data_IF_928843493827
#
_entry.id   IF_928843493827
#
_cell.length_a   1.000
_cell.length_b   1.000
_cell.length_c   1.000
_cell.angle_alpha   90.00
_cell.angle_beta   90.00
_cell.angle_gamma   90.00
#
_symmetry.space_group_name_H-M   'P 1'
#
loop_
_entity.id
_entity.type
_entity.pdbx_description
1 polymer ?
#
# COMPACT_ATOMS: atom_id res chain seq x y z
N UNK A 1 -75.33 -38.47 -2.06
CA UNK A 1 -74.25 -38.73 -2.47
C UNK A 1 -73.54 -37.05 -2.10
N UNK A 2 -72.87 -36.98 -1.51
CA UNK A 2 -71.79 -36.05 -0.81
C UNK A 2 -70.47 -36.38 -1.25
N UNK A 3 -70.03 -35.64 -2.08
CA UNK A 3 -68.57 -34.89 -2.85
C UNK A 3 -67.90 -34.50 -1.68
N UNK A 4 -66.85 -35.57 -1.25
CA UNK A 4 -66.03 -34.61 -0.44
C UNK A 4 -64.60 -33.68 -1.49
N UNK A 5 -64.46 -32.92 -1.29
CA UNK A 5 -63.09 -32.06 -2.30
C UNK A 5 -62.12 -32.15 -0.96
N UNK A 6 -60.89 -33.31 -2.03
CA UNK A 6 -59.65 -33.00 -1.05
C UNK A 6 -59.01 -31.42 -2.15
N UNK A 7 -58.17 -30.64 -1.00
CA UNK A 7 -57.92 -29.79 -1.15
C UNK A 7 -56.45 -30.25 -1.04
N UNK A 8 -55.46 -30.36 -2.18
CA UNK A 8 -53.78 -30.77 -2.36
C UNK A 8 -53.51 -29.25 -1.84
N UNK A 9 -52.89 -28.83 -0.34
CA UNK A 9 -51.96 -27.68 -0.01
C UNK A 9 -50.62 -28.14 -0.67
N UNK A 10 -50.12 -27.35 -1.88
CA UNK A 10 -48.62 -27.56 -2.14
C UNK A 10 -47.81 -26.76 -1.38
N UNK A 11 -46.95 -26.67 -0.39
CA UNK A 11 -46.28 -26.34 0.13
C UNK A 11 -45.02 -25.63 -0.65
N UNK A 12 -44.68 -24.77 -1.13
CA UNK A 12 -43.54 -23.95 -1.52
C UNK A 12 -42.54 -23.76 -0.67
N UNK A 13 -41.44 -25.08 -0.19
CA UNK A 13 -40.16 -24.59 0.26
C UNK A 13 -39.44 -23.67 -0.27
N UNK A 14 -39.83 -22.12 -0.11
CA UNK A 14 -38.76 -21.57 -0.71
C UNK A 14 -37.14 -21.80 -0.29
N UNK A 15 -36.54 -22.58 -0.96
CA UNK A 15 -35.17 -22.27 -0.71
C UNK A 15 -34.30 -21.08 -1.33
N UNK A 16 -34.58 -20.56 0.46
CA UNK A 16 -33.63 -19.12 0.25
C UNK A 16 -32.09 -19.93 -0.47
N UNK A 17 -32.01 -19.64 -1.48
CA UNK A 17 -30.36 -20.14 -2.17
C UNK A 17 -29.21 -19.20 -0.60
N UNK A 18 -29.11 -19.68 0.23
CA UNK A 18 -27.70 -19.39 1.33
C UNK A 18 -26.56 -19.19 0.27
N UNK A 19 -26.27 -18.11 0.43
CA UNK A 19 -24.95 -17.56 0.00
C UNK A 19 -23.91 -18.42 0.38
N UNK A 20 -22.93 -18.94 -0.81
CA UNK A 20 -21.94 -20.51 0.10
C UNK A 20 -20.84 -19.49 -0.67
N UNK A 21 -19.63 -20.19 -0.17
CA UNK A 21 -17.99 -20.05 -0.85
C UNK A 21 -18.01 -20.46 -2.28
N UNK A 22 -17.85 -20.25 -3.09
CA UNK A 22 -17.62 -20.87 -4.41
C UNK A 22 -17.16 -21.72 -5.00
N UNK A 23 -15.71 -22.01 -4.43
CA UNK A 23 -15.24 -22.91 -4.52
C UNK A 23 -15.03 -24.10 -3.68
N UNK A 24 -14.00 -24.97 -3.40
CA UNK A 24 -13.83 -25.82 -2.76
C UNK A 24 -12.25 -25.44 -1.91
N UNK A 25 -12.19 -24.74 -2.33
CA UNK A 25 -11.03 -23.44 -1.58
C UNK A 25 -11.34 -22.51 -1.46
N UNK A 26 -11.01 -21.50 -0.64
CA UNK A 26 -10.43 -19.99 -0.85
C UNK A 26 -9.31 -19.32 -0.93
N UNK A 27 -9.42 -19.23 -2.07
CA UNK A 27 -7.93 -18.93 -3.21
C UNK A 27 -7.40 -17.68 -3.30
N UNK A 28 -6.55 -17.12 -2.35
CA UNK A 28 -5.94 -15.85 -2.40
C UNK A 28 -4.26 -15.55 -3.36
N UNK A 29 -4.44 -14.58 -3.99
CA UNK A 29 -3.34 -14.74 -5.31
C UNK A 29 -3.21 -13.03 -4.98
N UNK A 30 -1.37 -13.56 -4.37
CA UNK A 30 -0.37 -12.17 -4.17
C UNK A 30 0.51 -12.28 -5.67
N UNK A 31 -0.40 -11.04 -5.89
CA UNK A 31 0.54 -10.76 -6.92
C UNK A 31 1.76 -8.99 -6.65
N UNK A 32 2.74 -9.64 -6.88
CA UNK A 32 4.03 -8.26 -6.64
C UNK A 32 5.45 -8.56 -7.25
N UNK A 33 6.32 -7.24 -6.49
CA UNK A 33 7.50 -7.61 -7.10
C UNK A 33 7.87 -8.67 -6.34
N UNK A 34 8.65 -9.71 -6.69
CA UNK A 34 9.27 -10.92 -6.22
C UNK A 34 10.94 -10.89 -6.31
N UNK A 35 11.42 -9.83 -7.42
CA UNK A 35 12.69 -9.99 -8.00
C UNK A 35 13.20 -8.60 -8.47
N UNK A 36 12.44 -7.53 -8.24
CA UNK A 36 12.82 -6.32 -8.93
C UNK A 36 13.21 -4.95 -7.38
N UNK A 37 13.32 -3.64 -7.76
CA UNK A 37 13.37 -2.81 -7.02
C UNK A 37 12.89 -2.58 -5.84
N UNK A 38 11.58 -3.30 -5.39
CA UNK A 38 10.61 -3.47 -4.15
C UNK A 38 10.18 -5.07 -3.20
N UNK A 39 11.54 -5.75 -4.56
CA UNK A 39 11.49 -6.94 -3.51
C UNK A 39 11.42 -7.09 -1.82
N UNK A 40 12.13 -6.24 -1.42
CA UNK A 40 12.75 -5.97 -0.26
C UNK A 40 11.63 -5.80 1.06
N UNK A 41 11.02 -4.31 0.38
CA UNK A 41 9.94 -4.03 0.92
C UNK A 41 8.63 -4.64 1.20
N UNK A 42 8.34 -5.27 0.55
CA UNK A 42 7.04 -6.19 0.42
C UNK A 42 7.71 -7.85 -0.22
N UNK A 43 7.68 -8.19 -1.55
CA UNK A 43 7.75 -9.50 -2.19
C UNK A 43 7.50 -11.18 -0.87
N UNK A 44 8.74 -11.16 -0.57
CA UNK A 44 8.35 -12.75 0.32
C UNK A 44 8.02 -12.48 1.27
N UNK A 45 8.76 -11.30 1.73
CA UNK A 45 8.03 -10.79 3.32
C UNK A 45 6.33 -10.72 3.18
N UNK A 46 5.75 -9.80 2.30
CA UNK A 46 4.08 -9.72 2.48
C UNK A 46 3.56 -11.21 2.10
N UNK A 47 4.57 -12.37 1.26
CA UNK A 47 3.58 -13.86 1.05
C UNK A 47 3.80 -14.44 2.54
N UNK A 48 4.92 -14.19 3.34
CA UNK A 48 4.80 -14.57 4.26
C UNK A 48 3.96 -14.26 5.33
N UNK A 49 3.88 -12.56 5.59
CA UNK A 49 2.76 -11.86 6.23
C UNK A 49 1.35 -13.05 6.19
N UNK A 50 0.69 -12.75 4.67
CA UNK A 50 -0.48 -13.53 4.12
C UNK A 50 -0.50 -14.87 4.89
N UNK A 51 1.05 -15.67 4.70
CA UNK A 51 0.79 -17.01 5.61
C UNK A 51 0.05 -16.71 6.75
N UNK A 52 1.12 -15.92 7.53
CA UNK A 52 1.20 -15.70 8.86
C UNK A 52 -0.80 -15.41 9.25
N UNK A 53 -1.61 -14.72 8.25
CA UNK A 53 -2.94 -14.28 8.39
C UNK A 53 -3.85 -15.71 8.43
N UNK A 54 -3.29 -16.28 7.21
CA UNK A 54 -3.97 -17.98 7.05
C UNK A 54 -3.71 -18.41 8.42
N UNK A 55 -2.61 -18.69 8.75
CA UNK A 55 -2.52 -19.36 10.15
C UNK A 55 -3.60 -19.18 11.52
N UNK A 56 -2.93 -17.98 11.88
CA UNK A 56 -3.94 -17.29 12.25
C UNK A 56 -5.53 -17.49 12.13
N UNK A 57 -6.15 -17.10 11.10
CA UNK A 57 -7.39 -17.74 10.78
C UNK A 57 -7.99 -19.38 10.97
N UNK A 58 -7.03 -20.06 11.47
CA UNK A 58 -6.62 -21.67 11.40
C UNK A 58 -6.76 -22.55 10.47
N UNK A 59 -6.48 -21.74 8.80
CA UNK A 59 -5.91 -22.26 7.80
C UNK A 59 -7.08 -22.60 6.97
N UNK A 60 -8.19 -22.77 7.76
CA UNK A 60 -9.80 -22.57 6.41
C UNK A 60 -10.80 -22.07 7.46
N UNK A 61 -11.68 -21.57 6.67
CA UNK A 61 -13.29 -20.98 6.57
C UNK A 61 -14.25 -21.60 5.96
N UNK A 62 -14.94 -22.17 7.37
CA UNK A 62 -16.70 -23.00 7.44
C UNK A 62 -16.40 -24.32 6.44
N UNK A 63 -15.06 -24.97 6.83
CA UNK A 63 -14.00 -26.29 6.68
C UNK A 63 -14.27 -25.78 4.99
N UNK A 64 -13.89 -24.74 4.46
CA UNK A 64 -12.92 -25.03 2.96
C UNK A 64 -11.34 -24.40 3.58
N UNK A 65 -10.48 -24.63 2.77
CA UNK A 65 -9.54 -24.92 3.35
C UNK A 65 -8.56 -23.25 2.46
N UNK A 66 -7.96 -22.51 3.13
CA UNK A 66 -7.45 -21.59 2.56
C UNK A 66 -6.21 -21.33 1.73
N UNK A 67 -5.82 -21.03 0.51
CA UNK A 67 -4.72 -21.39 -0.55
C UNK A 67 -3.84 -19.94 -0.58
N UNK A 68 -2.92 -20.28 -0.53
CA UNK A 68 -2.13 -18.64 -1.37
C UNK A 68 -1.32 -19.32 -2.51
N UNK A 69 -1.60 -18.19 -3.54
CA UNK A 69 -0.98 -18.26 -4.76
C UNK A 69 -0.07 -16.96 -4.70
N UNK A 70 1.43 -17.22 -5.43
CA UNK A 70 2.30 -16.28 -5.76
C UNK A 70 2.83 -15.79 -7.05
N UNK A 71 2.67 -14.49 -7.51
CA UNK A 71 3.54 -14.49 -8.75
C UNK A 71 4.36 -13.18 -8.55
N UNK A 72 5.43 -13.00 -9.33
CA UNK A 72 6.11 -11.86 -9.54
C UNK A 72 5.46 -11.33 -10.70
N UNK A 73 5.46 -9.69 -10.66
CA UNK A 73 5.00 -9.03 -11.45
C UNK A 73 6.03 -8.28 -12.48
N UNK A 74 7.40 -8.19 -12.17
CA UNK A 74 8.40 -8.02 -12.74
C UNK A 74 8.31 -6.26 -12.96
N UNK A 75 7.46 -5.58 -11.96
CA UNK A 75 7.38 -4.34 -12.44
C UNK A 75 6.83 -3.37 -13.79
N UNK A 76 5.66 -4.80 -14.50
CA UNK A 76 5.17 -4.58 -15.78
C UNK A 76 3.70 -4.79 -15.48
N UNK A 77 2.41 -3.83 -15.67
CA UNK A 77 1.70 -3.71 -16.07
C UNK A 77 0.82 -5.05 -16.70
N UNK A 78 1.21 -5.19 -17.54
CA UNK A 78 0.70 -6.04 -18.96
C UNK A 78 1.13 -7.71 -18.17
N UNK A 79 1.72 -7.86 -17.55
CA UNK A 79 2.25 -9.32 -16.87
C UNK A 79 1.47 -9.40 -15.99
N UNK A 80 1.41 -8.09 -14.67
CA UNK A 80 0.50 -8.37 -13.48
C UNK A 80 -1.13 -8.52 -14.19
N UNK A 81 -1.43 -8.21 -15.48
CA UNK A 81 -2.93 -8.06 -15.78
C UNK A 81 -3.19 -9.47 -16.36
N UNK A 82 -2.39 -9.76 -17.08
CA UNK A 82 -2.15 -11.42 -17.74
C UNK A 82 -2.06 -12.68 -16.62
N UNK A 83 -1.55 -12.40 -15.84
CA UNK A 83 -1.67 -13.08 -14.30
C UNK A 83 -3.03 -12.90 -13.42
N UNK A 84 -3.38 -11.85 -13.50
CA UNK A 84 -4.36 -11.86 -12.90
C UNK A 84 -6.03 -12.11 -13.51
N UNK A 85 -5.84 -11.84 -14.74
CA UNK A 85 -6.97 -12.51 -15.66
C UNK A 85 -6.63 -14.30 -15.39
N UNK A 86 -5.38 -14.68 -16.02
CA UNK A 86 -5.15 -16.18 -15.47
C UNK A 86 -5.75 -16.94 -14.47
N UNK A 87 -5.40 -16.02 -13.22
CA UNK A 87 -5.80 -16.72 -12.09
C UNK A 87 -7.23 -16.72 -12.02
N UNK A 88 -7.88 -15.54 -12.01
CA UNK A 88 -9.74 -15.63 -12.26
C UNK A 88 -10.36 -16.43 -12.87
N UNK A 89 -10.02 -16.30 -13.91
CA UNK A 89 -10.36 -16.92 -15.16
C UNK A 89 -10.64 -18.88 -15.15
N UNK A 90 -9.35 -19.17 -14.61
CA UNK A 90 -8.78 -20.46 -15.10
C UNK A 90 -8.46 -21.19 -13.50
N UNK A 91 -7.97 -20.66 -12.53
CA UNK A 91 -7.75 -20.96 -10.94
C UNK A 91 -8.35 -20.82 -10.02
N UNK A 92 -9.79 -19.95 -10.09
CA UNK A 92 -10.61 -19.83 -9.14
C UNK A 92 -10.44 -19.07 -8.21
N UNK A 93 -9.53 -17.57 -8.16
CA UNK A 93 -8.76 -16.82 -7.12
C UNK A 93 -9.80 -15.90 -6.88
N UNK A 94 -10.68 -15.91 -5.46
CA UNK A 94 -11.33 -15.21 -4.92
C UNK A 94 -10.65 -13.83 -4.35
N UNK A 95 -9.77 -13.58 -3.70
CA UNK A 95 -9.15 -12.69 -3.68
C UNK A 95 -7.85 -11.81 -4.30
N UNK A 96 -7.45 -11.03 -5.16
CA UNK A 96 -6.31 -10.57 -5.25
C UNK A 96 -5.52 -9.40 -3.90
N UNK A 97 -4.29 -9.66 -3.82
CA UNK A 97 -3.84 -8.68 -3.18
C UNK A 97 -2.29 -8.53 -3.50
N UNK A 98 -2.28 -6.93 -2.97
CA UNK A 98 -0.59 -7.00 -3.28
C UNK A 98 -0.49 -5.64 -4.35
N UNK A 99 0.71 -5.84 -5.16
CA UNK A 99 0.92 -4.79 -5.92
C UNK A 99 1.75 -3.61 -5.75
N UNK A 100 2.64 -3.97 -5.59
CA UNK A 100 3.94 -3.01 -5.32
C UNK A 100 4.06 -2.30 -6.22
N UNK A 101 4.19 -2.07 -7.46
CA UNK A 101 3.96 -0.76 -8.72
C UNK A 101 2.31 -0.53 -9.02
N UNK A 102 2.73 1.00 -9.24
CA UNK A 102 1.28 1.49 -9.56
C UNK A 102 0.95 1.39 -10.50
N UNK A 103 1.49 0.98 -12.25
CA UNK A 103 1.24 0.79 -12.65
C UNK A 103 0.49 -0.71 -13.12
N UNK A 104 0.90 -1.81 -12.15
CA UNK A 104 0.44 -2.82 -12.39
C UNK A 104 -0.64 -2.99 -11.92
N UNK A 105 -0.66 -2.52 -10.59
CA UNK A 105 -2.09 -1.88 -9.55
C UNK A 105 -3.07 -1.62 -10.33
N UNK A 106 -2.80 -0.30 -11.23
CA UNK A 106 -3.94 -0.04 -11.98
C UNK A 106 -4.44 -0.92 -12.83
N UNK A 107 -3.59 -1.42 -13.38
CA UNK A 107 -4.04 -2.86 -14.59
C UNK A 107 -4.96 -4.00 -13.57
N UNK A 108 -4.58 -4.14 -12.65
CA UNK A 108 -4.73 -5.64 -11.56
C UNK A 108 -6.28 -5.14 -11.41
N UNK A 109 -6.35 -3.86 -10.95
CA UNK A 109 -7.60 -3.04 -10.35
C UNK A 109 -8.97 -3.21 -11.32
N UNK A 110 -8.56 -2.62 -12.57
CA UNK A 110 -9.23 -2.99 -14.04
C UNK A 110 -9.80 -4.13 -14.34
N UNK A 111 -9.06 -5.32 -14.23
CA UNK A 111 -9.48 -6.72 -14.46
C UNK A 111 -10.02 -7.55 -13.31
N UNK A 112 -9.67 -6.91 -12.43
CA UNK A 112 -10.88 -7.38 -10.68
C UNK A 112 -11.97 -6.53 -10.90
N UNK A 113 -11.91 -5.20 -11.51
CA UNK A 113 -13.04 -4.76 -11.53
C UNK A 113 -13.92 -5.16 -13.03
N UNK A 114 -13.74 -5.58 -13.84
CA UNK A 114 -13.93 -6.49 -15.11
C UNK A 114 -14.52 -7.87 -15.00
N UNK A 115 -13.85 -8.68 -14.02
CA UNK A 115 -14.47 -9.90 -13.33
C UNK A 115 -15.05 -10.14 -12.01
N UNK A 116 -15.38 -8.78 -11.78
CA UNK A 116 -16.17 -9.01 -10.34
C UNK A 116 -15.66 -9.67 -9.38
N UNK A 117 -13.90 -9.28 -9.16
CA UNK A 117 -13.30 -9.63 -7.83
C UNK A 117 -12.93 -8.90 -6.94
N UNK A 118 -12.74 -9.25 -5.85
CA UNK A 118 -12.08 -8.06 -5.06
C UNK A 118 -10.37 -7.88 -5.30
N UNK A 119 -9.85 -6.85 -5.34
CA UNK A 119 -8.31 -6.25 -5.04
C UNK A 119 -7.94 -5.51 -4.22
N UNK A 120 -7.84 -5.93 -3.33
CA UNK A 120 -6.75 -5.22 -2.35
C UNK A 120 -5.24 -4.71 -2.34
N UNK A 121 -4.89 -3.53 -2.68
CA UNK A 121 -3.62 -3.03 -3.43
C UNK A 121 -3.23 -2.14 -2.39
N UNK A 122 -1.72 -3.14 -1.57
CA UNK A 122 -1.42 -2.37 -0.74
C UNK A 122 0.05 -1.98 -1.04
N UNK A 123 1.01 -2.17 -1.73
CA UNK A 123 2.29 -1.54 -2.19
C UNK A 123 1.89 -0.14 -3.13
N UNK A 124 1.10 -0.34 -3.55
CA UNK A 124 0.71 0.91 -4.68
C UNK A 124 0.66 2.10 -4.25
N UNK A 125 1.34 3.27 -4.61
CA UNK A 125 1.68 4.66 -4.00
C UNK A 125 -0.03 5.36 -4.84
N UNK A 126 -0.09 5.41 -6.10
CA UNK A 126 -0.84 5.88 -6.76
C UNK A 126 -2.01 6.55 -6.14
N UNK A 127 -2.41 7.64 -5.83
CA UNK A 127 -3.74 8.37 -5.35
C UNK A 127 -4.87 8.32 -6.92
N UNK A 128 -4.50 7.63 -7.99
CA UNK A 128 -5.30 7.61 -8.94
C UNK A 128 -6.36 5.92 -8.47
N UNK A 129 -5.52 5.26 -7.96
CA UNK A 129 -6.44 4.10 -7.38
C UNK A 129 -8.19 4.66 -6.64
N UNK A 130 -7.98 5.02 -6.17
CA UNK A 130 -9.01 5.71 -5.34
C UNK A 130 -9.77 7.25 -5.51
N UNK A 131 -9.36 7.52 -6.89
CA UNK A 131 -9.56 8.82 -7.64
C UNK A 131 -9.98 8.55 -8.85
N UNK A 132 -9.53 9.17 -10.07
CA UNK A 132 -9.46 9.15 -11.27
C UNK A 132 -10.26 7.86 -11.75
N UNK A 133 -9.56 6.24 -10.79
CA UNK A 133 -9.43 4.93 -11.62
C UNK A 133 -10.20 4.39 -10.89
N UNK A 134 -10.90 5.01 -9.44
CA UNK A 134 -11.49 3.86 -8.32
C UNK A 134 -12.20 3.06 -9.35
N UNK A 135 -12.60 1.90 -8.55
CA UNK A 135 -13.35 0.54 -8.97
C UNK A 135 -14.51 0.49 -7.98
N UNK A 136 -15.76 -0.53 -8.03
CA UNK A 136 -16.55 -0.89 -6.78
C UNK A 136 -15.71 -1.53 -6.39
N UNK A 137 -14.83 -2.45 -6.97
CA UNK A 137 -14.24 -3.60 -6.19
C UNK A 137 -12.60 -3.48 -5.97
N UNK A 138 -11.48 -2.51 -6.00
CA UNK A 138 -10.32 -2.08 -4.89
C UNK A 138 -10.59 -1.35 -4.05
N UNK A 139 -9.45 -1.98 -3.27
CA UNK A 139 -9.30 -1.25 -1.71
C UNK A 139 -7.85 -0.88 -1.84
N UNK A 140 -7.36 0.40 -2.01
CA UNK A 140 -6.32 0.85 -1.27
C UNK A 140 -6.05 0.89 -0.11
N UNK A 141 -4.96 -0.04 0.50
CA UNK A 141 -4.81 0.13 1.68
C UNK A 141 -4.01 1.25 2.63
N UNK A 142 -2.72 0.57 2.36
CA UNK A 142 -1.81 0.99 3.60
C UNK A 142 -1.24 2.36 3.50
N UNK A 143 -0.90 3.09 2.26
CA UNK A 143 -1.29 4.66 1.91
C UNK A 143 -1.20 4.99 0.54
N UNK A 144 -1.10 6.76 0.38
CA UNK A 144 -0.57 7.23 -1.31
C UNK A 144 0.00 8.05 -1.16
N UNK A 145 0.01 8.34 -2.39
CA UNK A 145 0.78 9.78 -2.77
C UNK A 145 0.42 11.20 -2.49
N UNK A 146 -1.00 10.99 -1.44
CA UNK A 146 -1.09 12.76 -1.25
C UNK A 146 -1.00 12.35 -0.08
N UNK A 147 -1.29 11.18 0.60
CA UNK A 147 -0.91 11.27 2.60
C UNK A 147 0.96 11.56 2.58
N UNK A 148 1.45 10.78 1.38
CA UNK A 148 2.92 11.11 1.80
C UNK A 148 3.44 12.55 1.43
N UNK A 149 2.90 13.39 0.62
CA UNK A 149 3.16 14.33 0.28
C UNK A 149 2.43 15.60 1.22
N UNK A 150 1.53 15.44 2.22
CA UNK A 150 0.83 16.21 3.08
C UNK A 150 2.02 15.83 4.63
N UNK A 151 2.10 14.92 4.26
CA UNK A 151 3.40 14.34 5.76
C UNK A 151 4.51 14.93 5.61
N UNK A 152 5.33 13.92 4.57
CA UNK A 152 6.64 14.67 4.16
C UNK A 152 6.91 16.19 3.43
N UNK A 153 6.42 16.30 2.31
CA UNK A 153 6.06 17.77 1.67
C UNK A 153 5.99 18.53 2.84
N UNK A 154 4.97 18.71 3.66
CA UNK A 154 4.88 19.84 4.55
C UNK A 154 5.40 20.19 5.51
N UNK A 155 6.45 18.61 6.06
CA UNK A 155 7.28 18.66 7.32
C UNK A 155 8.44 19.95 6.69
N UNK A 156 9.24 19.26 5.51
CA UNK A 156 10.10 19.80 4.73
C UNK A 156 10.02 21.43 4.24
N UNK A 157 8.72 21.40 4.68
CA UNK A 157 8.45 23.24 4.49
C UNK A 157 8.59 24.27 5.32
N UNK A 158 7.78 23.50 6.50
CA UNK A 158 7.89 23.97 8.00
C UNK A 158 9.32 23.72 8.58
N UNK A 159 10.09 23.26 7.66
CA UNK A 159 11.43 23.48 8.22
C UNK A 159 12.31 24.34 7.21
N UNK A 160 11.58 25.03 6.39
CA UNK A 160 12.29 26.56 5.66
C UNK A 160 12.78 25.78 3.96
N UNK A 161 12.02 24.67 3.43
CA UNK A 161 12.32 24.07 2.41
C UNK A 161 11.46 24.67 1.07
N UNK A 162 12.27 25.73 0.38
CA UNK A 162 10.88 26.80 -0.58
C UNK A 162 11.26 26.96 -1.75
N UNK A 163 12.55 26.69 -2.35
CA UNK A 163 12.60 26.03 -3.68
C UNK A 163 12.89 24.40 -3.62
N UNK A 164 12.35 23.99 -4.25
CA UNK A 164 12.17 21.90 -4.92
C UNK A 164 12.37 21.56 -5.90
N UNK A 165 13.59 20.78 -6.40
CA UNK A 165 13.95 19.91 -7.56
C UNK A 165 13.08 18.83 -7.47
N UNK A 166 12.65 17.67 -8.44
CA UNK A 166 12.68 16.69 -7.99
C UNK A 166 13.17 15.73 -9.01
N UNK A 167 13.49 14.44 -8.28
CA UNK A 167 14.06 13.44 -9.00
C UNK A 167 13.30 12.38 -8.96
N UNK A 168 12.73 11.73 -10.40
CA UNK A 168 10.96 11.25 -10.34
C UNK A 168 11.14 9.83 -11.04
N UNK A 169 11.01 8.69 -10.57
CA UNK A 169 10.89 7.67 -11.10
C UNK A 169 9.72 7.76 -12.26
N UNK A 170 10.37 7.70 -13.53
CA UNK A 170 9.46 8.14 -14.64
C UNK A 170 8.30 6.49 -15.10
N UNK A 171 7.50 6.75 -14.21
CA UNK A 171 6.21 5.83 -13.99
C UNK A 171 4.67 6.79 -12.94
N UNK A 172 3.55 5.80 -12.92
CA UNK A 172 2.58 6.27 -12.81
C UNK A 172 3.06 6.85 -11.10
N UNK A 173 3.52 5.78 -10.37
CA UNK A 173 3.91 6.05 -9.06
C UNK A 173 4.88 7.61 -8.74
N UNK A 174 6.00 7.67 -9.57
CA UNK A 174 6.89 9.05 -9.53
C UNK A 174 6.09 10.03 -9.99
N UNK A 175 5.45 9.89 -10.95
CA UNK A 175 4.62 10.76 -11.43
C UNK A 175 3.17 11.77 -10.66
N UNK A 176 2.63 10.17 -9.80
CA UNK A 176 1.82 10.63 -9.16
C UNK A 176 2.28 11.41 -7.81
N UNK A 177 3.79 11.14 -7.09
CA UNK A 177 4.18 11.92 -5.94
C UNK A 177 4.92 12.68 -6.41
N UNK A 178 5.74 13.05 -7.34
CA UNK A 178 6.53 14.48 -7.78
C UNK A 178 4.47 15.50 -7.55
N UNK A 179 3.97 14.85 -8.65
CA UNK A 179 2.17 15.85 -8.47
C UNK A 179 2.19 16.27 -7.00
N UNK A 180 1.49 15.00 -6.65
CA UNK A 180 0.69 15.75 -5.60
C UNK A 180 1.71 16.50 -4.54
N UNK A 181 2.90 16.21 -4.67
CA UNK A 181 3.43 17.15 -3.66
C UNK A 181 4.13 18.33 -3.78
N UNK A 182 4.22 18.64 -5.37
CA UNK A 182 4.52 19.60 -5.83
C UNK A 182 3.08 20.58 -5.18
N UNK A 183 1.67 20.00 -5.87
CA UNK A 183 0.36 20.68 -5.04
C UNK A 183 0.76 21.19 -3.79
N UNK A 184 1.47 20.41 -2.45
CA UNK A 184 1.61 20.94 -1.37
C UNK A 184 2.54 21.67 -1.12
N UNK A 185 3.84 22.14 -1.88
CA UNK A 185 4.39 22.89 -2.43
C UNK A 185 4.40 24.19 -2.32
N UNK A 186 3.59 24.13 -3.28
CA UNK A 186 3.15 25.69 -3.86
C UNK A 186 2.01 25.89 -2.97
N UNK A 187 0.96 25.09 -2.25
CA UNK A 187 0.33 25.65 -1.47
C UNK A 187 0.74 25.77 -0.11
N UNK A 188 1.77 25.65 -0.02
CA UNK A 188 2.73 26.02 1.27
C UNK A 188 3.36 27.18 1.09
N UNK A 189 3.51 28.16 0.09
CA UNK A 189 4.03 28.75 -0.96
C UNK A 189 5.61 28.96 -0.83
N UNK A 190 6.21 27.62 -1.42
CA UNK A 190 7.04 26.97 -2.16
C UNK A 190 6.93 27.26 -3.42
N UNK A 191 8.12 26.77 -4.48
CA UNK A 191 8.53 26.89 -5.95
C UNK A 191 9.18 25.51 -6.05
N UNK A 192 8.35 24.72 -7.14
CA UNK A 192 9.12 24.00 -7.82
C UNK A 192 9.85 24.55 -9.07
N UNK A 193 10.91 24.37 -9.07
CA UNK A 193 12.17 25.29 -9.77
C UNK A 193 12.42 24.05 -11.05
N UNK A 194 12.01 22.57 -10.79
CA UNK A 194 12.45 21.72 -12.05
C UNK A 194 12.15 20.38 -11.71
N UNK A 195 12.41 18.87 -12.09
CA UNK A 195 12.56 18.28 -12.10
C UNK A 195 13.22 17.17 -13.11
N UNK A 196 14.01 16.17 -13.41
CA UNK A 196 14.49 15.20 -14.02
C UNK A 196 13.42 13.55 -13.72
N UNK A 197 13.25 13.38 -14.59
CA UNK A 197 13.02 11.40 -14.66
C UNK A 197 14.19 10.81 -15.05
N UNK A 198 13.79 9.90 -13.96
CA UNK A 198 15.06 8.31 -14.58
C UNK A 198 13.49 7.12 -14.73
N UNK A 199 14.29 5.99 -15.86
CA UNK A 199 13.62 4.88 -15.87
C UNK A 199 13.77 3.97 -13.95
N UNK A 200 12.73 3.63 -14.46
CA UNK A 200 12.65 2.23 -13.25
C UNK A 200 14.07 1.63 -13.17
N UNK A 201 14.60 0.88 -12.06
CA UNK A 201 15.85 0.39 -11.59
C UNK A 201 16.81 0.66 -12.73
N UNK A 202 17.07 2.02 -12.31
CA UNK A 202 18.22 2.95 -12.90
C UNK A 202 19.55 2.56 -12.19
N UNK A 203 20.29 2.22 -13.40
CA UNK A 203 21.68 1.57 -12.45
C UNK A 203 22.96 2.87 -11.99
N UNK A 204 22.77 4.02 -13.01
CA UNK A 204 23.56 5.09 -12.47
C UNK A 204 22.33 6.52 -12.86
N UNK A 205 22.66 7.29 -11.31
CA UNK A 205 22.01 8.21 -10.91
C UNK A 205 22.51 9.47 -11.15
N UNK A 206 23.98 9.77 -11.64
CA UNK A 206 24.82 10.40 -11.57
C UNK A 206 24.37 11.87 -12.58
N UNK A 207 23.98 11.51 -13.48
CA UNK A 207 23.69 12.33 -14.67
C UNK A 207 22.40 13.62 -14.53
N UNK A 208 21.24 13.04 -13.54
CA UNK A 208 20.53 13.14 -12.82
C UNK A 208 20.57 14.14 -11.66
N UNK A 209 21.63 13.87 -10.95
CA UNK A 209 21.68 14.83 -9.82
C UNK A 209 22.82 15.78 -9.67
N UNK A 210 23.45 15.67 -10.85
CA UNK A 210 24.46 16.91 -11.43
C UNK A 210 22.86 17.88 -12.60
N UNK A 211 22.12 17.32 -12.69
CA UNK A 211 20.70 18.45 -13.31
C UNK A 211 20.44 18.73 -12.07
N UNK A 212 19.68 18.20 -10.66
CA UNK A 212 19.40 18.48 -9.30
C UNK A 212 20.52 19.13 -9.14
N UNK A 213 21.69 19.22 -9.03
CA UNK A 213 22.28 20.50 -8.11
C UNK A 213 23.02 21.46 -8.85
N UNK A 214 22.79 21.22 -10.43
CA UNK A 214 22.81 22.85 -11.01
C UNK A 214 21.16 23.81 -10.71
N UNK A 215 20.23 22.89 -10.66
CA UNK A 215 19.28 23.95 -9.92
C UNK A 215 19.00 24.94 -9.09
N UNK A 216 20.13 24.51 -7.90
CA UNK A 216 20.16 25.01 -6.59
C UNK A 216 19.28 25.53 -5.98
N UNK A 217 18.68 24.63 -6.09
CA UNK A 217 17.08 24.22 -5.38
C UNK A 217 17.95 23.89 -3.70
N UNK A 218 16.51 24.69 -2.82
CA UNK A 218 17.15 24.04 -1.42
C UNK A 218 16.68 22.66 -1.04
N UNK A 219 16.15 21.79 -1.08
CA UNK A 219 15.22 20.74 -1.63
C UNK A 219 15.08 19.95 -2.80
N UNK A 220 16.00 18.56 -2.57
CA UNK A 220 15.93 17.06 -3.66
C UNK A 220 14.80 16.82 -3.52
N UNK A 221 13.82 16.81 -3.87
CA UNK A 221 12.46 15.06 -3.93
C UNK A 221 12.62 14.27 -4.58
N UNK A 222 12.62 13.57 -3.22
CA UNK A 222 12.86 11.85 -4.31
C UNK A 222 11.73 11.15 -4.70
N UNK A 223 11.45 11.36 -5.25
CA UNK A 223 9.77 11.03 -6.30
C UNK A 223 10.18 9.45 -6.96
N UNK A 224 10.45 8.43 -5.82
CA UNK A 224 11.12 7.22 -6.18
C UNK A 224 11.20 6.38 -4.88
N UNK A 225 11.48 4.96 -4.81
CA UNK A 225 11.22 4.29 -3.48
C UNK A 225 12.27 3.19 -3.75
N UNK A 226 12.08 2.19 -2.65
CA UNK A 226 13.12 1.03 -2.53
C UNK A 226 14.34 1.24 -3.56
N UNK A 227 15.13 0.26 -4.43
CA UNK A 227 16.72 0.03 -4.83
C UNK A 227 16.97 1.43 -5.43
N UNK A 228 15.70 2.27 -6.24
CA UNK A 228 16.40 3.80 -6.77
C UNK A 228 16.30 4.59 -5.76
N UNK A 229 15.68 4.55 -4.68
CA UNK A 229 15.90 5.72 -3.77
C UNK A 229 17.13 5.03 -3.12
N UNK A 230 17.67 4.04 -2.47
CA UNK A 230 18.45 3.45 -2.02
C UNK A 230 19.93 3.90 -3.35
N UNK A 231 19.80 3.62 -4.32
CA UNK A 231 20.87 3.78 -5.50
C UNK A 231 21.44 5.92 -5.20
N UNK A 232 20.04 6.67 -5.18
CA UNK A 232 20.33 7.97 -5.58
C UNK A 232 21.02 8.32 -4.06
N UNK A 233 20.27 8.19 -3.20
CA UNK A 233 20.64 8.55 -1.90
C UNK A 233 22.49 8.94 -1.74
N UNK A 234 22.42 7.02 -1.78
CA UNK A 234 23.97 6.80 -1.88
C UNK A 234 25.10 7.54 -2.90
N UNK A 235 24.82 7.90 -4.38
CA UNK A 235 25.24 8.23 -5.14
C UNK A 235 25.03 10.05 -4.64
N UNK A 236 24.12 11.04 -4.28
CA UNK A 236 23.72 11.87 -3.84
C UNK A 236 25.17 12.68 -2.68
N UNK A 237 24.95 11.58 -1.59
CA UNK A 237 26.15 11.54 -0.18
C UNK A 237 27.74 11.64 -1.24
N UNK A 238 27.84 10.73 -2.22
CA UNK A 238 29.39 10.84 -2.83
C UNK A 238 29.64 12.02 -3.76
N UNK A 239 28.33 12.62 -3.92
CA UNK A 239 28.46 13.94 -5.36
C UNK A 239 28.58 15.35 -3.82
N UNK A 240 28.49 14.59 -2.91
CA UNK A 240 28.52 15.99 -1.67
C UNK A 240 27.23 16.76 -1.34
N UNK A 241 25.79 15.80 -2.33
CA UNK A 241 24.93 17.15 -2.62
C UNK A 241 24.13 17.15 -1.23
N UNK A 242 23.81 16.25 -0.72
CA UNK A 242 23.52 16.26 0.83
C UNK A 242 24.00 17.66 1.43
N UNK A 243 25.14 17.99 1.40
CA UNK A 243 25.50 19.24 2.08
C UNK A 243 25.06 20.30 1.19
N UNK A 244 24.74 20.16 0.46
CA UNK A 244 24.17 21.35 -0.24
C UNK A 244 22.50 21.54 -0.26
N UNK A 245 21.94 20.30 -0.60
CA UNK A 245 20.44 20.68 -0.30
C UNK A 245 20.23 19.35 0.07
N UNK A 246 18.77 20.14 0.79
CA UNK A 246 18.20 18.20 1.85
C UNK A 246 17.52 17.82 0.94
N UNK A 247 17.58 16.63 1.31
CA UNK A 247 17.29 15.67 0.44
C UNK A 247 15.89 14.88 1.05
N UNK A 248 14.99 15.27 0.32
CA UNK A 248 13.42 14.94 0.97
C UNK A 248 12.89 13.15 0.25
N UNK A 249 13.02 12.20 1.33
CA UNK A 249 12.40 11.15 0.84
C UNK A 249 11.58 10.82 1.20
N UNK A 250 10.58 11.01 -0.17
CA UNK A 250 8.94 11.19 -0.31
C UNK A 250 8.40 10.01 0.20
N UNK A 251 9.13 8.93 -0.18
CA UNK A 251 8.47 7.50 0.02
C UNK A 251 9.90 6.64 0.53
N UNK A 252 9.89 6.27 1.89
CA UNK A 252 11.03 5.38 2.76
C UNK A 252 10.85 4.50 3.59
N UNK A 253 11.20 3.33 3.61
CA UNK A 253 10.66 2.01 4.43
C UNK A 253 12.04 2.02 5.05
N UNK A 254 11.24 1.22 6.12
CA UNK A 254 12.51 0.76 7.33
C UNK A 254 13.60 -0.20 6.45
N UNK A 255 13.30 -0.83 5.85
CA UNK A 255 14.41 -1.79 4.93
C UNK A 255 15.15 -0.76 4.16
N UNK A 256 14.73 0.23 3.84
CA UNK A 256 15.78 1.25 2.67
C UNK A 256 16.95 2.14 4.13
N UNK A 257 16.18 2.32 4.92
CA UNK A 257 16.61 3.13 6.48
C UNK A 257 18.47 2.23 6.78
N UNK A 258 17.63 0.70 6.68
CA UNK A 258 18.24 -0.66 7.39
C UNK A 258 19.94 -0.71 6.22
N UNK A 259 19.18 -0.54 4.49
CA UNK A 259 20.43 -0.67 4.11
C UNK A 259 21.12 0.26 3.88
N UNK A 260 20.69 1.70 4.00
CA UNK A 260 21.46 3.01 3.83
C UNK A 260 22.14 3.14 5.25
N UNK A 261 21.86 2.73 6.12
CA UNK A 261 22.40 2.70 7.66
C UNK A 261 22.22 4.57 8.18
N UNK A 262 22.57 4.44 9.41
CA UNK A 262 21.74 5.26 10.48
C UNK A 262 22.55 6.63 9.73
N UNK A 263 23.97 6.63 9.67
CA UNK A 263 25.17 7.59 9.48
C UNK A 263 24.39 8.24 8.42
N UNK A 264 24.22 7.75 6.80
CA UNK A 264 23.52 8.13 5.52
C UNK A 264 22.21 8.70 6.22
N UNK A 265 20.91 8.46 6.76
CA UNK A 265 19.33 8.72 6.65
C UNK A 265 19.22 9.41 8.43
N UNK A 266 20.19 10.01 8.93
CA UNK A 266 19.74 10.30 10.42
C UNK A 266 18.93 11.50 9.80
N UNK A 267 18.09 12.13 11.04
CA UNK A 267 17.43 13.17 10.57
C UNK A 267 16.93 13.04 9.66
N UNK A 268 16.41 12.43 8.39
CA UNK A 268 15.41 12.57 7.27
C UNK A 268 14.28 12.25 7.63
N UNK A 269 13.36 13.18 7.29
CA UNK A 269 12.07 13.23 7.43
C UNK A 269 11.45 11.79 6.27
N UNK A 270 10.26 11.19 7.00
CA UNK A 270 9.33 10.36 6.18
C UNK A 270 8.01 10.38 6.46
N UNK A 271 7.05 9.50 6.20
CA UNK A 271 5.06 9.51 6.36
C UNK A 271 5.59 8.06 6.26
N UNK A 272 5.02 7.27 7.50
CA UNK A 272 4.56 5.84 7.56
C UNK A 272 2.97 5.62 7.78
N UNK A 273 2.68 4.56 7.54
CA UNK A 273 1.53 4.21 7.46
C UNK A 273 1.20 3.06 9.09
N UNK A 274 2.68 2.63 9.52
CA UNK A 274 3.28 1.55 10.53
C UNK A 274 4.34 1.68 10.77
N UNK A 275 4.75 1.67 11.92
CA UNK A 275 5.51 0.96 12.47
C UNK A 275 5.95 0.12 13.33
N UNK A 276 6.65 -0.94 13.42
CA UNK A 276 6.82 -1.95 14.36
C UNK A 276 6.94 -1.61 15.79
N UNK A 277 7.57 -0.79 15.97
CA UNK A 277 7.61 0.23 17.55
C UNK A 277 6.67 0.49 17.80
N UNK A 278 5.60 1.10 17.50
CA UNK A 278 4.50 1.98 17.20
C UNK A 278 3.29 1.68 18.25
N UNK A 279 3.38 0.23 18.95
CA UNK A 279 2.49 0.16 20.04
C UNK A 279 2.15 -1.55 20.43
N UNK A 280 1.88 -1.83 21.65
CA UNK A 280 2.55 -3.60 21.88
C UNK A 280 1.73 -4.54 21.28
N UNK A 281 1.22 -3.89 19.98
CA UNK A 281 0.09 -5.04 19.44
C UNK A 281 0.96 -5.15 18.26
N UNK A 282 1.54 -3.93 17.63
CA UNK A 282 2.38 -4.22 16.76
C UNK A 282 3.68 -4.32 16.80
N UNK A 283 4.19 -4.02 18.05
CA UNK A 283 5.47 -5.06 18.79
C UNK A 283 4.99 -6.69 18.77
N UNK A 284 3.70 -7.22 19.59
CA UNK A 284 3.89 -8.15 19.26
C UNK A 284 3.52 -9.09 17.97
N UNK A 285 2.99 -8.81 16.95
CA UNK A 285 3.37 -9.03 15.76
C UNK A 285 4.65 -8.52 14.93
N UNK A 286 4.94 -8.05 15.31
CA UNK A 286 6.23 -7.39 14.29
C UNK A 286 7.69 -8.86 15.04
N UNK A 287 7.10 -9.32 16.29
CA UNK A 287 8.19 -10.28 16.71
C UNK A 287 8.02 -11.28 15.78
N UNK A 288 6.74 -11.98 16.20
CA UNK A 288 6.17 -13.21 15.63
C UNK A 288 6.67 -13.17 13.60
N UNK A 289 6.89 -11.91 12.80
CA UNK A 289 7.34 -12.09 11.73
C UNK A 289 8.69 -11.85 11.88
N UNK A 290 9.24 -10.97 12.42
CA UNK A 290 10.72 -11.18 12.81
C UNK A 290 11.32 -12.80 12.97
N UNK A 291 10.82 -13.42 13.69
CA UNK A 291 11.00 -14.86 14.18
C UNK A 291 11.63 -15.76 12.61
N UNK A 292 10.25 -15.68 11.92
CA UNK A 292 10.27 -15.99 10.42
C UNK A 292 11.07 -15.37 9.21
N UNK A 293 11.45 -14.24 9.26
CA UNK A 293 11.84 -13.37 8.32
C UNK A 293 13.05 -12.95 8.93
N UNK A 294 13.82 -12.91 9.79
CA UNK A 294 14.91 -12.25 10.53
C UNK A 294 14.53 -10.64 10.14
N UNK A 295 14.23 -10.25 9.45
CA UNK A 295 13.99 -8.40 9.61
C UNK A 295 12.49 -7.85 10.22
N UNK A 296 12.33 -6.69 10.22
CA UNK A 296 11.34 -6.08 10.74
C UNK A 296 10.71 -6.18 9.45
N UNK A 297 9.74 -5.91 9.76
CA UNK A 297 8.23 -5.57 8.73
C UNK A 297 8.18 -4.02 8.62
N UNK A 298 8.17 -3.98 7.04
CA UNK A 298 7.94 -2.68 6.33
C UNK A 298 6.47 -2.44 6.69
N UNK A 299 5.35 -1.11 6.75
CA UNK A 299 4.08 -1.03 6.70
C UNK A 299 3.62 -2.30 5.18
N UNK A 300 3.58 -2.40 4.32
CA UNK A 300 3.17 -2.97 3.48
C UNK A 300 3.40 -4.27 3.67
N UNK A 301 4.30 -5.08 4.32
CA UNK A 301 3.84 -6.31 5.08
C UNK A 301 2.82 -6.48 6.45
N UNK A 302 2.78 -5.75 6.78
CA UNK A 302 1.86 -5.17 8.24
C UNK A 302 0.72 -5.11 7.26
N UNK A 303 0.57 -4.00 6.04
CA UNK A 303 -0.84 -4.15 5.09
C UNK A 303 -0.97 -5.45 4.74
N UNK A 304 -0.68 -6.35 4.06
CA UNK A 304 -0.58 -7.38 3.34
C UNK A 304 -1.40 -8.19 4.68
N UNK A 305 -0.71 -9.02 6.34
CA UNK A 305 -1.54 -9.34 6.98
C UNK A 305 -2.82 -8.96 7.69
N UNK A 306 -2.83 -7.48 7.90
CA UNK A 306 -3.83 -6.53 7.96
C UNK A 306 -4.91 -7.39 6.91
N UNK A 307 -4.91 -6.78 5.98
CA UNK A 307 -5.99 -6.64 4.79
C UNK A 307 -6.20 -8.07 4.51
N UNK A 308 -5.32 -9.24 4.53
CA UNK A 308 -6.06 -10.72 4.47
C UNK A 308 -6.74 -11.30 6.00
N UNK A 309 -6.62 -10.48 6.72
CA UNK A 309 -7.79 -11.04 7.92
C UNK A 309 -8.56 -10.60 7.77
N UNK A 310 -9.05 -9.11 7.16
CA UNK A 310 -10.11 -8.62 7.57
C UNK A 310 -10.78 -8.96 6.13
N UNK A 311 -10.67 -9.33 4.70
CA UNK A 311 -11.20 -10.57 4.27
C UNK A 311 -11.57 -11.69 4.13
N UNK A 312 -10.36 -12.21 4.97
CA UNK A 312 -10.90 -13.66 5.60
C UNK A 312 -11.67 -13.37 6.94
N UNK A 313 -11.93 -12.25 7.37
CA UNK A 313 -13.33 -12.11 8.21
C UNK A 313 -14.34 -12.06 7.69
N UNK A 314 -14.64 -11.02 6.72
CA UNK A 314 -15.73 -10.48 6.11
C UNK A 314 -16.28 -11.93 4.96
N UNK A 315 -15.49 -12.83 4.63
CA UNK A 315 -15.72 -14.27 4.12
C UNK A 315 -16.62 -14.82 4.98
N UNK A 316 -15.54 -15.30 6.52
CA UNK A 316 -16.03 -16.05 7.59
C UNK A 316 -17.45 -15.26 8.16
N UNK A 317 -17.72 -14.57 8.02
CA UNK A 317 -19.08 -13.12 8.40
C UNK A 317 -20.03 -13.73 7.70
N UNK A 318 -20.10 -13.56 6.78
CA UNK A 318 -20.47 -13.62 5.31
C UNK A 318 -21.44 -14.96 5.04
N UNK A 319 -19.90 -16.07 5.04
CA UNK A 319 -20.19 -17.28 4.67
C UNK A 319 -20.49 -17.63 2.91
N UNK A 320 -19.69 -16.16 2.17
CA UNK A 320 -19.28 -16.52 1.11
C UNK A 320 -18.57 -15.44 0.40
N UNK A 321 -17.67 -15.89 -0.53
CA UNK A 321 -16.89 -15.00 -1.37
C UNK A 321 -17.05 -13.86 -2.33
N UNK A 322 -18.53 -13.83 -2.45
CA UNK A 322 -19.41 -13.32 -3.57
C UNK A 322 -18.34 -11.72 -3.31
N UNK A 323 -17.82 -11.26 -4.46
CA UNK A 323 -17.15 -9.45 -4.13
C UNK A 323 -17.80 -8.72 -3.54
N UNK A 324 -19.03 -8.33 -4.32
CA UNK A 324 -20.04 -7.29 -3.77
C UNK A 324 -20.27 -7.26 -2.48
N UNK A 325 -21.08 -8.36 -1.75
CA UNK A 325 -21.07 -8.66 -0.24
C UNK A 325 -19.90 -8.09 0.68
N UNK A 326 -18.62 -9.39 0.10
CA UNK A 326 -17.62 -8.81 0.65
C UNK A 326 -17.25 -7.30 0.70
N UNK A 327 -17.08 -6.72 -0.34
CA UNK A 327 -16.65 -4.83 -0.56
C UNK A 327 -18.05 -4.20 0.18
N UNK A 328 -19.08 -4.22 0.17
CA UNK A 328 -20.26 -4.16 1.23
C UNK A 328 -19.72 -3.95 2.74
N UNK A 329 -19.77 -5.30 3.50
CA UNK A 329 -19.10 -5.74 4.22
C UNK A 329 -17.87 -4.96 4.77
N UNK A 330 -16.55 -5.03 3.77
CA UNK A 330 -15.58 -3.93 4.22
C UNK A 330 -15.72 -3.11 4.77
N UNK A 331 -16.62 -2.42 3.44
CA UNK A 331 -17.01 -0.77 3.64
C UNK A 331 -17.80 -0.41 5.78
N UNK A 332 -18.58 -1.05 5.61
CA UNK A 332 -19.57 -1.28 6.76
C UNK A 332 -19.02 -1.33 8.10
N UNK A 333 -17.41 -1.98 8.37
CA UNK A 333 -16.79 -2.57 9.14
C UNK A 333 -16.00 -1.88 9.94
N UNK A 334 -15.61 -1.16 11.00
CA UNK A 334 -14.31 -0.54 11.08
C UNK A 334 -13.36 -1.66 11.52
N UNK A 335 -11.91 -1.14 11.19
CA UNK A 335 -10.86 -2.25 11.08
C UNK A 335 -9.71 -1.57 12.28
N UNK A 336 -9.89 -2.27 13.80
CA UNK A 336 -9.30 -2.57 14.65
C UNK A 336 -8.51 -3.48 14.64
N UNK A 337 -6.75 -3.37 14.29
CA UNK A 337 -5.96 -4.53 14.66
C UNK A 337 -4.28 -4.08 14.57
N UNK A 338 -3.71 -4.70 14.41
CA UNK A 338 -2.26 -4.50 14.63
C UNK A 338 -1.58 -3.24 13.66
N UNK A 339 -2.41 -2.89 12.54
CA UNK A 339 -2.01 -2.22 11.33
C UNK A 339 -2.94 -0.50 11.83
N UNK A 340 -4.03 -0.59 12.12
CA UNK A 340 -4.89 0.35 11.82
C UNK A 340 -5.85 -0.08 13.65
N UNK A 341 -6.06 1.77 14.51
CA UNK A 341 -7.20 1.78 15.17
C UNK A 341 -8.16 2.99 14.33
N UNK A 342 -9.60 2.09 14.40
CA UNK A 342 -10.65 3.07 14.02
C UNK A 342 -10.67 3.55 12.26
N UNK A 343 -10.00 2.48 11.45
CA UNK A 343 -9.67 2.45 10.20
C UNK A 343 -11.11 1.99 9.59
N UNK A 344 -11.46 2.95 8.78
CA UNK A 344 -12.69 2.90 7.69
C UNK A 344 -12.16 3.07 6.16
N UNK A 345 -13.37 2.10 5.55
CA UNK A 345 -13.16 2.05 3.78
C UNK A 345 -13.96 2.72 3.68
N UNK A 346 -13.76 3.71 2.85
CA UNK A 346 -14.27 4.75 2.21
C UNK A 346 -15.11 4.31 0.89
N UNK A 347 -16.60 4.72 0.02
CA UNK A 347 -17.13 4.40 -0.86
C UNK A 347 -16.16 4.43 -2.20
N UNK A 348 -15.03 5.29 -2.40
CA UNK A 348 -13.81 5.12 -3.50
C UNK A 348 -12.95 4.36 -2.96
N UNK A 349 -12.97 3.45 -2.00
CA UNK A 349 -12.25 1.91 -1.90
C UNK A 349 -11.02 2.22 -1.07
N UNK A 350 -10.65 3.97 -0.44
CA UNK A 350 -9.44 4.10 0.22
C UNK A 350 -9.74 3.99 1.78
N UNK A 351 -9.18 2.97 2.18
CA UNK A 351 -8.79 2.37 3.20
C UNK A 351 -8.16 3.96 4.76
N UNK A 352 -8.81 4.66 5.31
CA UNK A 352 -8.68 5.58 6.05
C UNK A 352 -7.94 5.17 7.14
N UNK A 353 -6.82 5.47 7.51
CA UNK A 353 -6.28 5.79 8.75
C UNK A 353 -5.27 6.49 8.77
N UNK A 354 -4.80 6.66 10.46
CA UNK A 354 -3.36 7.67 10.59
C UNK A 354 -2.02 7.25 10.52
N UNK A 355 -1.86 8.49 9.51
CA UNK A 355 -0.47 8.04 9.23
C UNK A 355 0.80 8.42 10.07
N UNK A 356 2.25 8.58 9.93
CA UNK A 356 3.14 9.13 10.88
C UNK A 356 4.09 9.75 10.34
N UNK A 357 4.45 10.97 10.89
CA UNK A 357 5.20 11.64 10.05
C UNK A 357 6.88 11.32 11.26
N UNK A 358 7.24 10.76 10.49
CA UNK A 358 8.82 9.72 11.66
C UNK A 358 10.08 10.95 11.27
N UNK A 359 10.78 10.83 11.65
CA UNK A 359 12.48 11.08 11.97
C UNK A 359 13.44 10.31 11.98
N UNK A 360 14.22 9.77 11.22
CA UNK A 360 15.30 8.86 11.34
C UNK A 360 15.94 9.19 12.64
N UNK A 361 16.32 8.52 13.49
CA UNK A 361 17.52 8.77 14.33
C UNK A 361 18.40 8.44 14.36
N UNK A 362 19.35 9.62 14.76
CA UNK A 362 21.00 9.29 15.16
C UNK A 362 21.56 7.82 15.27
N UNK A 363 22.37 8.00 15.06
CA UNK A 363 23.17 6.47 15.52
C UNK A 363 23.11 6.15 17.31
N UNK A 364 23.66 7.88 18.19
CA UNK A 364 23.42 8.17 19.79
C UNK A 364 21.58 7.86 20.13
N UNK A 365 20.80 7.75 19.35
CA UNK A 365 19.28 7.49 19.62
C UNK A 365 18.94 6.50 19.14
N UNK A 366 19.67 5.73 18.77
CA UNK A 366 19.19 4.20 18.21
C UNK A 366 19.65 3.17 19.78
N UNK A 367 18.56 2.50 19.68
CA UNK A 367 19.03 1.23 20.90
C UNK A 367 19.59 -0.13 20.52
N UNK A 368 19.76 -0.04 19.05
CA UNK A 368 20.08 -1.44 18.29
C UNK A 368 19.72 -1.49 16.88
N UNK A 369 19.32 -2.38 16.05
CA UNK A 369 18.99 -2.76 15.21
C UNK A 369 17.38 -2.34 14.88
N UNK A 370 17.22 -1.79 13.87
CA UNK A 370 15.71 -1.59 13.51
C UNK A 370 15.26 -0.68 14.07
N UNK A 371 15.46 -0.03 15.22
CA UNK A 371 14.99 1.22 15.97
C UNK A 371 15.66 2.38 15.43
N UNK A 372 14.92 2.70 14.15
CA UNK A 372 15.40 3.37 13.86
C UNK A 372 14.63 4.87 13.59
N UNK A 373 13.51 4.56 14.21
CA UNK A 373 12.33 6.08 14.16
C UNK A 373 11.87 6.84 15.35
N UNK A 374 11.68 7.62 15.50
CA UNK A 374 10.94 8.39 16.09
C UNK A 374 9.65 8.90 15.32
N UNK A 375 8.59 9.39 15.90
CA UNK A 375 6.97 9.34 16.17
C UNK A 375 7.49 11.08 15.95
N UNK A 376 7.29 11.79 14.99
CA UNK A 376 7.40 13.16 15.08
C UNK A 376 5.40 13.68 15.57
N UNK A 377 4.85 13.50 14.22
CA UNK A 377 3.74 13.91 14.53
C UNK A 377 2.89 12.79 14.24
N UNK A 378 1.11 12.45 14.25
CA UNK A 378 0.33 11.75 14.07
C UNK A 378 -0.37 12.66 12.99
N UNK A 379 -0.80 12.52 11.76
CA UNK A 379 -1.60 12.74 10.87
C UNK A 379 -2.93 12.13 10.97
N UNK A 380 -3.77 12.88 10.69
CA UNK A 380 -5.04 12.29 11.37
C UNK A 380 -5.60 11.75 9.82
N UNK A 381 -6.23 10.62 9.77
CA UNK A 381 -6.75 10.20 8.48
C UNK A 381 -7.18 10.62 7.81
N UNK A 382 -8.65 11.72 8.31
CA UNK A 382 -9.21 12.92 7.63
C UNK A 382 -8.24 13.62 6.96
N UNK A 383 -6.81 14.16 7.47
CA UNK A 383 -6.43 15.00 6.98
C UNK A 383 -5.15 14.45 5.82
N UNK A 384 -5.06 12.97 5.81
CA UNK A 384 -3.76 12.39 5.70
C UNK A 384 -4.41 12.43 3.88
N UNK A 385 -5.28 11.66 4.14
CA UNK A 385 -5.91 11.66 2.61
C UNK A 385 -7.01 12.25 1.69
N UNK A 386 -7.08 12.41 0.47
CA UNK A 386 -7.93 12.83 -1.17
C UNK A 386 -9.21 13.47 -0.31
N UNK A 387 -9.66 14.65 0.11
CA UNK A 387 -11.07 14.58 0.41
C UNK A 387 -11.86 14.35 -0.37
N UNK A 388 -13.53 14.51 0.89
CA UNK A 388 -14.68 14.13 -0.94
C UNK A 388 -14.59 15.65 -1.61
N UNK A 389 -14.35 17.08 -1.10
CA UNK A 389 -14.75 18.08 -2.18
C UNK A 389 -13.17 17.87 -3.44
N UNK A 390 -12.41 17.05 -3.20
CA UNK A 390 -11.40 16.99 -4.07
C UNK A 390 -10.81 16.06 -4.66
N UNK A 391 -12.10 14.59 -4.49
CA UNK A 391 -12.45 13.50 -5.42
C UNK A 391 -12.78 13.69 -6.19
N UNK A 392 -12.22 13.07 -7.93
CA UNK A 392 -12.93 12.55 -9.21
C UNK A 392 -13.33 11.17 -8.96
N UNK A 393 -13.12 10.65 -7.92
CA UNK A 393 -13.84 9.25 -8.17
C UNK A 393 -15.66 9.11 -8.07
N UNK A 394 -16.17 8.62 -9.05
CA UNK A 394 -17.44 8.81 -9.62
C UNK A 394 -18.67 7.86 -8.90
N UNK A 395 -17.60 7.40 -7.40
CA UNK A 395 -18.24 6.34 -6.64
C UNK A 395 -18.28 6.84 -4.90
N UNK A 396 -17.70 8.27 -5.02
CA UNK A 396 -17.44 9.21 -4.07
C UNK A 396 -17.97 10.70 -4.00
N UNK A 397 -19.19 10.65 -4.37
CA UNK A 397 -19.58 12.00 -5.24
C UNK A 397 -20.56 12.75 -4.08
#
# INVERSE_FOLDING_TARGET
MKRTSLALAAAFVTMSAQAQISGDVVKIGFITDLSGVYSDVDGNGGAEAIRMAIADMGGAINGKKIQLVVADHQNKPDIAASKAREWFDQQGVDLLIGGTNSGASLAMAKVAAEKKKVFIAIGSGTAQLTNEQCTPYTVHYAYDTVALARGTGAAMLKQGGKSWYFLTADYAFGQSLEKDTADVVKAGGGTVVGSVKHPLSASDFSSFLLQAQASRAQVLGMANAGGDLINAVKAANEFGLTKKMKVAGLLVFINDVHTLGLNTTQGMYLTDGWYWDRSPESRAWAKRYFAKMKKQPSMLQAGDYSATMQYLNAVKALGTDNAEKVMAHLKAMPINDMFARNGTIRPDGRMVHDMYLMQVKTPQESKGAWDYYKVVATIPGDQAYTKKAETKCALWK
#
